data_IF_728492023385
#
_entry.id   IF_728492023385
#
_cell.length_a   1.000
_cell.length_b   1.000
_cell.length_c   1.000
_cell.angle_alpha   90.00
_cell.angle_beta   90.00
_cell.angle_gamma   90.00
#
_symmetry.space_group_name_H-M   'P 1'
#
loop_
_entity.id
_entity.type
_entity.pdbx_description
1 polymer ?
#
# COMPACT_ATOMS: atom_id res chain seq x y z
N UNK A 1 -39.70 81.01 44.52
CA UNK A 1 -41.30 80.15 44.79
C UNK A 1 -41.33 78.76 43.50
N UNK A 2 -41.64 78.39 44.55
CA UNK A 2 -41.85 76.78 43.84
C UNK A 2 -40.89 75.55 43.71
N UNK A 3 -41.17 74.76 44.72
CA UNK A 3 -40.82 73.73 45.00
C UNK A 3 -40.95 72.42 44.16
N UNK A 4 -40.86 71.61 43.55
CA UNK A 4 -40.97 70.31 43.10
C UNK A 4 -40.13 69.36 43.20
N UNK A 5 -40.57 68.81 43.95
CA UNK A 5 -39.80 66.96 44.96
C UNK A 5 -39.69 66.10 43.49
N UNK A 6 -38.71 65.49 43.03
CA UNK A 6 -38.96 64.43 42.73
C UNK A 6 -38.35 63.04 43.24
N UNK A 7 -39.47 62.34 43.58
CA UNK A 7 -39.60 61.26 44.54
C UNK A 7 -38.54 59.43 43.78
N UNK A 8 -37.19 59.38 43.77
CA UNK A 8 -36.55 58.39 43.30
C UNK A 8 -36.92 56.83 43.76
N UNK A 9 -37.87 56.32 42.99
CA UNK A 9 -38.14 54.96 43.21
C UNK A 9 -36.82 53.99 42.92
N UNK A 10 -36.23 53.59 44.25
CA UNK A 10 -34.99 52.42 44.00
C UNK A 10 -35.64 51.15 43.77
N UNK A 11 -35.52 50.70 42.83
CA UNK A 11 -35.94 48.91 42.69
C UNK A 11 -34.63 48.12 42.78
N UNK A 12 -34.93 47.61 44.12
CA UNK A 12 -33.63 46.53 44.15
C UNK A 12 -34.26 45.03 43.46
N UNK A 13 -33.36 45.14 42.42
CA UNK A 13 -33.16 43.78 41.54
C UNK A 13 -32.51 42.82 42.65
N UNK A 14 -33.11 41.56 43.24
CA UNK A 14 -32.48 40.26 43.43
C UNK A 14 -31.55 39.82 42.82
N UNK A 15 -30.41 39.73 42.73
CA UNK A 15 -29.66 38.80 41.67
C UNK A 15 -30.10 37.09 42.49
N UNK A 16 -30.54 36.28 42.42
CA UNK A 16 -30.57 34.89 42.41
C UNK A 16 -29.70 34.40 42.31
N UNK A 17 -28.18 33.95 43.15
CA UNK A 17 -27.14 33.31 43.08
C UNK A 17 -27.51 31.75 42.87
N UNK A 18 -27.33 31.12 41.16
CA UNK A 18 -27.50 30.03 41.06
C UNK A 18 -26.30 29.15 41.75
N UNK A 19 -26.59 28.26 42.70
CA UNK A 19 -25.58 27.39 43.36
C UNK A 19 -24.83 26.38 42.11
N UNK A 20 -23.50 26.26 41.77
CA UNK A 20 -23.01 25.06 41.29
C UNK A 20 -23.49 23.86 41.51
N UNK A 21 -24.09 23.14 40.59
CA UNK A 21 -24.61 22.14 40.39
C UNK A 21 -22.76 20.73 40.93
N UNK A 22 -22.76 20.21 42.00
CA UNK A 22 -21.77 19.29 42.43
C UNK A 22 -21.53 18.34 41.15
N UNK A 23 -22.90 17.82 40.35
CA UNK A 23 -22.36 16.41 39.25
C UNK A 23 -21.89 17.02 37.90
N UNK A 24 -21.79 18.55 37.96
CA UNK A 24 -20.29 17.96 36.53
C UNK A 24 -18.90 17.20 36.83
N UNK A 25 -18.90 16.25 36.93
CA UNK A 25 -17.57 15.91 36.50
C UNK A 25 -16.88 16.01 35.25
N UNK A 26 -15.87 16.70 35.28
CA UNK A 26 -14.64 16.85 34.46
C UNK A 26 -14.12 15.40 34.10
N UNK A 27 -14.20 14.89 32.67
CA UNK A 27 -13.83 13.70 32.79
C UNK A 27 -12.03 13.80 33.03
N UNK A 28 -11.56 13.15 34.23
CA UNK A 28 -10.35 13.19 34.47
C UNK A 28 -9.43 12.82 32.95
N UNK A 29 -7.98 13.34 32.89
CA UNK A 29 -7.39 13.18 31.55
C UNK A 29 -6.84 11.84 31.23
N UNK A 30 -7.27 10.94 32.06
CA UNK A 30 -6.77 9.46 32.18
C UNK A 30 -7.76 8.49 31.57
N UNK A 31 -8.78 9.40 31.70
CA UNK A 31 -9.90 8.56 30.55
C UNK A 31 -9.49 8.79 29.06
N UNK A 32 -9.57 9.96 28.71
CA UNK A 32 -8.98 10.20 27.19
C UNK A 32 -8.13 9.66 26.42
N UNK A 33 -7.00 8.96 27.57
CA UNK A 33 -6.00 8.12 27.01
C UNK A 33 -6.46 6.91 26.71
N UNK A 34 -7.16 5.89 27.11
CA UNK A 34 -7.40 4.62 26.80
C UNK A 34 -8.46 4.20 25.97
N UNK A 35 -9.13 5.43 24.88
CA UNK A 35 -9.66 5.47 23.62
C UNK A 35 -8.95 5.32 22.43
N UNK A 36 -7.57 5.21 22.24
CA UNK A 36 -6.93 5.69 21.12
C UNK A 36 -6.60 4.21 20.47
N UNK A 37 -7.75 2.76 20.59
CA UNK A 37 -7.34 2.66 19.88
C UNK A 37 -7.43 2.75 18.29
N UNK A 38 -6.34 2.90 17.47
CA UNK A 38 -6.34 3.05 16.15
C UNK A 38 -7.27 2.49 15.45
N UNK A 39 -8.48 3.21 15.06
CA UNK A 39 -9.61 2.98 14.32
C UNK A 39 -8.64 2.96 12.91
N UNK A 40 -8.49 1.51 12.54
CA UNK A 40 -8.16 1.43 11.17
C UNK A 40 -9.26 1.94 10.30
N UNK A 41 -9.03 3.01 9.90
CA UNK A 41 -10.04 3.91 8.79
C UNK A 41 -9.73 2.92 7.20
N UNK A 42 -10.30 1.73 7.35
CA UNK A 42 -10.52 1.53 5.94
C UNK A 42 -11.04 2.05 4.70
N UNK A 43 -10.16 3.15 4.46
CA UNK A 43 -10.58 4.16 2.83
C UNK A 43 -10.89 2.97 1.55
N UNK A 44 -11.91 2.66 1.32
CA UNK A 44 -12.64 1.80 0.32
C UNK A 44 -13.01 2.99 -1.14
N UNK A 45 -11.57 2.78 -1.55
CA UNK A 45 -11.76 3.94 -2.70
C UNK A 45 -12.78 2.92 -3.99
N UNK A 46 -13.33 3.71 -4.32
CA UNK A 46 -14.09 3.10 -5.83
C UNK A 46 -13.62 3.85 -6.69
N UNK A 47 -13.42 2.74 -7.88
CA UNK A 47 -12.99 3.22 -9.16
C UNK A 47 -13.45 2.27 -9.98
N UNK A 48 -13.70 3.08 -11.15
CA UNK A 48 -14.46 2.65 -12.27
C UNK A 48 -13.60 1.96 -13.67
N UNK A 49 -13.05 0.66 -14.09
CA UNK A 49 -11.69 0.43 -15.08
C UNK A 49 -12.81 -0.65 -15.93
N UNK A 50 -12.27 -0.64 -17.37
CA UNK A 50 -12.96 -1.71 -18.23
C UNK A 50 -12.35 -3.32 -17.80
N UNK A 51 -13.21 -3.80 -17.10
CA UNK A 51 -12.89 -5.06 -17.78
C UNK A 51 -13.03 -5.78 -18.74
N UNK A 52 -12.05 -6.66 -19.47
CA UNK A 52 -12.70 -7.82 -20.47
C UNK A 52 -12.46 -8.93 -20.68
N UNK A 53 -13.43 -9.82 -21.05
CA UNK A 53 -12.89 -11.28 -20.82
C UNK A 53 -12.37 -11.68 -22.20
N UNK A 54 -10.88 -12.25 -22.03
CA UNK A 54 -9.91 -12.82 -22.48
C UNK A 54 -10.71 -14.64 -22.62
N UNK A 55 -11.52 -15.12 -21.87
CA UNK A 55 -11.83 -16.71 -22.33
C UNK A 55 -12.29 -17.03 -23.44
N UNK A 56 -11.41 -18.23 -23.90
CA UNK A 56 -12.08 -18.82 -25.42
C UNK A 56 -11.71 -17.95 -26.24
N UNK A 57 -10.82 -17.15 -26.30
CA UNK A 57 -10.50 -16.86 -27.94
C UNK A 57 -9.01 -17.14 -28.40
N UNK A 58 -8.97 -17.57 -29.55
CA UNK A 58 -8.29 -17.68 -30.64
C UNK A 58 -6.64 -16.83 -31.04
N UNK A 59 -7.50 -15.84 -30.74
CA UNK A 59 -6.42 -14.14 -31.07
C UNK A 59 -5.84 -13.85 -29.88
N UNK A 60 -4.82 -13.29 -29.87
CA UNK A 60 -4.30 -12.41 -28.85
C UNK A 60 -5.26 -10.91 -28.63
N UNK A 61 -5.47 -10.94 -27.66
CA UNK A 61 -6.28 -9.09 -27.44
C UNK A 61 -5.07 -7.98 -27.13
N UNK A 62 -5.16 -7.10 -27.77
CA UNK A 62 -3.79 -6.01 -27.11
C UNK A 62 -4.91 -5.28 -26.86
N UNK A 63 -4.36 -4.29 -25.93
CA UNK A 63 -5.01 -3.15 -24.72
C UNK A 63 -3.80 -2.15 -24.76
N UNK A 64 -4.24 -0.90 -24.15
CA UNK A 64 -3.04 0.29 -23.91
C UNK A 64 -2.95 0.59 -22.58
N UNK A 65 -1.68 1.25 -21.85
CA UNK A 65 -2.11 1.61 -20.97
C UNK A 65 -2.37 3.11 -20.83
N UNK A 66 -2.78 4.13 -19.89
CA UNK A 66 -3.13 5.47 -20.03
C UNK A 66 -2.31 5.58 -18.39
N UNK A 67 -1.67 6.58 -18.24
CA UNK A 67 -1.26 7.17 -17.16
C UNK A 67 -2.64 7.78 -16.39
N UNK A 68 -2.57 7.39 -15.04
CA UNK A 68 -3.52 8.23 -14.20
C UNK A 68 -3.40 9.28 -13.94
N UNK A 69 -3.93 10.20 -13.13
CA UNK A 69 -3.52 11.81 -12.50
C UNK A 69 -2.24 12.05 -11.90
N UNK A 70 -1.81 10.95 -11.61
CA UNK A 70 -0.40 11.05 -10.52
C UNK A 70 0.55 10.75 -11.46
N UNK A 71 0.49 10.33 -12.63
CA UNK A 71 1.39 10.38 -13.66
C UNK A 71 0.71 10.12 -15.60
N UNK A 72 0.11 11.15 -15.48
CA UNK A 72 -0.45 11.31 -17.13
C UNK A 72 0.53 10.48 -18.72
N UNK A 73 1.94 10.87 -18.57
CA UNK A 73 2.71 10.96 -19.64
C UNK A 73 2.99 9.17 -19.14
N UNK A 74 2.86 8.80 -18.37
CA UNK A 74 3.36 6.77 -18.51
C UNK A 74 2.30 6.51 -19.63
N UNK A 75 2.95 5.24 -20.12
CA UNK A 75 2.23 4.50 -21.05
C UNK A 75 2.70 3.13 -20.91
N UNK A 76 1.71 2.56 -21.67
CA UNK A 76 1.99 0.83 -22.06
C UNK A 76 1.06 0.47 -22.93
N UNK A 77 1.41 -0.97 -23.26
CA UNK A 77 0.64 -2.08 -23.78
C UNK A 77 0.74 -3.06 -23.19
N UNK A 78 -0.22 -3.95 -23.54
CA UNK A 78 -0.20 -5.49 -23.13
C UNK A 78 -0.76 -5.85 -24.04
N UNK A 79 -0.35 -7.59 -24.68
CA UNK A 79 -0.93 -8.62 -25.44
C UNK A 79 -1.24 -9.39 -24.31
N UNK A 80 -2.42 -9.79 -24.45
CA UNK A 80 -3.40 -11.57 -23.67
C UNK A 80 -4.02 -12.08 -24.54
N UNK A 81 -3.28 -13.56 -23.89
CA UNK A 81 -3.59 -14.81 -24.79
C UNK A 81 -4.16 -15.30 -24.10
N UNK A 82 -5.16 -15.88 -24.28
CA UNK A 82 -5.88 -16.94 -23.71
C UNK A 82 -5.46 -18.81 -24.19
N UNK A 83 -4.37 -19.46 -23.44
CA UNK A 83 -4.05 -20.78 -23.84
C UNK A 83 -4.70 -21.91 -22.93
N UNK A 84 -5.72 -22.73 -22.98
CA UNK A 84 -5.60 -24.34 -21.99
C UNK A 84 -6.23 -23.28 -20.72
N UNK A 85 -6.72 -22.69 -20.44
CA UNK A 85 -7.38 -21.62 -19.81
C UNK A 85 -6.47 -20.64 -18.77
N UNK A 86 -5.38 -20.68 -18.99
CA UNK A 86 -4.36 -19.92 -18.46
C UNK A 86 -4.48 -18.34 -19.40
N UNK A 87 -4.49 -17.42 -18.96
CA UNK A 87 -4.27 -16.34 -19.58
C UNK A 87 -2.72 -15.82 -19.58
N UNK A 88 -2.07 -16.06 -20.86
CA UNK A 88 -0.40 -14.86 -20.58
C UNK A 88 -0.67 -13.38 -20.88
N UNK A 89 -0.46 -12.75 -20.20
CA UNK A 89 0.10 -11.32 -20.55
C UNK A 89 1.70 -11.02 -20.72
N UNK A 90 1.92 -10.18 -21.88
CA UNK A 90 3.18 -9.42 -22.19
C UNK A 90 2.99 -7.89 -22.04
N UNK A 91 3.60 -7.81 -21.12
CA UNK A 91 3.11 -5.79 -21.03
C UNK A 91 4.34 -4.94 -20.51
N UNK A 92 4.60 -4.11 -21.65
CA UNK A 92 5.47 -3.20 -21.80
C UNK A 92 4.93 -2.08 -21.40
N UNK A 93 6.16 -1.13 -20.22
CA UNK A 93 5.71 0.48 -19.86
C UNK A 93 7.01 1.60 -20.46
N UNK A 94 6.60 2.53 -21.01
CA UNK A 94 7.25 3.46 -21.14
C UNK A 94 7.10 4.76 -20.36
N UNK A 95 7.80 5.58 -19.87
CA UNK A 95 7.69 7.11 -18.79
C UNK A 95 7.50 6.65 -17.47
N UNK A 96 7.50 5.30 -16.93
CA UNK A 96 7.79 5.10 -15.83
C UNK A 96 8.40 5.65 -14.81
N UNK A 97 8.31 7.10 -14.22
CA UNK A 97 9.20 7.44 -12.95
C UNK A 97 9.48 6.12 -12.22
N UNK A 98 10.57 6.44 -11.21
CA UNK A 98 10.70 5.76 -9.62
C UNK A 98 9.21 5.56 -9.17
N UNK A 99 8.85 4.49 -8.54
CA UNK A 99 7.82 4.88 -7.45
C UNK A 99 8.16 5.98 -5.98
N UNK A 100 9.04 5.88 -5.81
CA UNK A 100 9.66 6.90 -4.48
C UNK A 100 8.99 8.70 -4.83
N UNK A 101 8.42 8.64 -6.26
CA UNK A 101 8.25 10.02 -5.97
C UNK A 101 6.97 10.06 -6.11
N UNK A 102 5.74 9.25 -5.15
CA UNK A 102 4.66 9.21 -4.43
C UNK A 102 5.36 9.50 -3.30
N UNK A 103 5.68 9.16 -2.64
CA UNK A 103 6.32 9.19 -1.33
C UNK A 103 7.57 7.81 -1.17
N UNK A 104 8.68 8.13 -0.06
CA UNK A 104 9.60 7.61 -0.31
C UNK A 104 9.21 6.44 0.73
N UNK A 105 8.08 5.82 1.22
CA UNK A 105 7.73 4.78 1.41
C UNK A 105 7.30 3.81 -0.09
N UNK A 106 6.97 4.32 -0.91
CA UNK A 106 6.55 3.88 -2.27
C UNK A 106 8.07 3.04 -2.86
N UNK A 107 7.93 1.84 -2.68
CA UNK A 107 9.20 0.97 -3.51
C UNK A 107 9.31 0.46 -4.24
N UNK A 108 7.94 -0.26 -5.04
CA UNK A 108 7.24 -1.14 -5.83
C UNK A 108 6.43 -0.40 -6.80
N UNK A 109 6.50 -0.90 -7.94
CA UNK A 109 5.19 -0.99 -8.85
C UNK A 109 4.62 -2.15 -9.20
N UNK A 110 3.40 -2.64 -8.84
CA UNK A 110 2.32 -4.35 -8.80
C UNK A 110 1.57 -3.52 -10.10
N UNK A 111 1.26 -5.06 -10.86
CA UNK A 111 0.69 -5.32 -11.68
C UNK A 111 -0.52 -5.90 -11.59
N UNK A 112 -1.56 -5.68 -11.39
CA UNK A 112 -3.24 -6.00 -11.15
C UNK A 112 -3.64 -6.86 -12.17
N UNK A 113 -4.73 -7.69 -11.58
CA UNK A 113 -5.72 -8.24 -12.56
C UNK A 113 -6.73 -8.15 -11.25
N UNK A 114 -7.74 -7.02 -11.89
CA UNK A 114 -9.30 -6.80 -10.96
C UNK A 114 -10.44 -7.73 -11.61
N UNK A 115 -11.01 -8.64 -10.77
CA UNK A 115 -12.05 -8.97 -11.42
C UNK A 115 -13.40 -8.07 -11.27
N UNK A 116 -14.65 -8.15 -12.40
CA UNK A 116 -15.59 -7.60 -11.93
C UNK A 116 -16.29 -7.23 -10.47
N UNK A 117 -15.87 -8.69 -10.13
CA UNK A 117 -16.45 -8.21 -8.64
C UNK A 117 -15.78 -7.46 -7.66
N UNK A 118 -14.68 -6.93 -7.93
CA UNK A 118 -13.58 -5.85 -7.16
C UNK A 118 -12.55 -6.33 -6.62
N UNK A 119 -11.91 -8.37 -7.09
CA UNK A 119 -10.97 -8.74 -6.34
C UNK A 119 -9.88 -8.65 -7.23
N UNK A 120 -8.74 -7.83 -6.22
CA UNK A 120 -7.78 -7.59 -7.29
C UNK A 120 -6.45 -9.20 -6.76
N UNK A 121 -5.81 -9.24 -7.96
CA UNK A 121 -5.12 -10.23 -8.17
C UNK A 121 -3.65 -9.67 -7.90
N UNK A 122 -2.76 -9.48 -7.35
CA UNK A 122 -1.22 -9.09 -7.50
C UNK A 122 -0.55 -10.28 -8.72
N UNK A 123 0.09 -9.61 -9.76
CA UNK A 123 0.57 -10.38 -10.97
C UNK A 123 2.22 -9.72 -11.42
N UNK A 124 2.46 -9.15 -10.27
CA UNK A 124 4.10 -9.34 -10.03
C UNK A 124 4.54 -7.65 -10.20
N UNK A 125 5.70 -7.48 -9.44
CA UNK A 125 6.63 -6.17 -9.49
C UNK A 125 7.24 -5.92 -11.14
N UNK A 126 6.60 -4.54 -10.94
CA UNK A 126 7.42 -3.77 -12.36
C UNK A 126 8.39 -3.07 -11.89
N UNK A 127 9.68 -3.56 -12.60
CA UNK A 127 10.61 -2.77 -12.20
C UNK A 127 11.22 -2.07 -13.34
N UNK A 128 10.94 -0.41 -13.17
CA UNK A 128 11.77 0.46 -14.43
C UNK A 128 13.24 0.45 -14.42
N UNK A 129 13.48 0.35 -15.62
CA UNK A 129 15.05 0.49 -15.78
C UNK A 129 14.97 2.03 -15.82
N UNK A 130 16.65 2.27 -15.92
CA UNK A 130 16.91 3.95 -16.07
C UNK A 130 16.57 4.74 -17.04
N UNK A 131 15.70 4.20 -18.14
CA UNK A 131 15.42 4.93 -18.93
C UNK A 131 14.12 4.75 -18.75
N UNK A 132 13.19 4.69 -17.85
CA UNK A 132 11.98 4.53 -17.03
C UNK A 132 10.97 3.27 -17.99
N UNK A 133 11.51 2.46 -18.52
CA UNK A 133 11.56 1.56 -19.45
C UNK A 133 10.87 0.06 -18.47
N UNK A 134 10.09 -0.66 -18.81
CA UNK A 134 9.68 -1.92 -17.84
C UNK A 134 9.22 -2.59 -18.91
N UNK A 135 9.25 -4.03 -18.60
CA UNK A 135 8.69 -5.11 -19.20
C UNK A 135 8.14 -6.15 -18.12
N UNK A 136 6.88 -6.58 -17.86
CA UNK A 136 6.77 -8.01 -17.21
C UNK A 136 6.10 -9.23 -18.51
N UNK A 137 6.49 -10.25 -18.32
CA UNK A 137 5.62 -11.36 -18.48
C UNK A 137 4.67 -11.94 -17.22
N UNK A 138 3.84 -12.54 -17.31
CA UNK A 138 2.86 -13.09 -16.52
C UNK A 138 1.88 -13.94 -16.83
N UNK A 139 1.57 -14.42 -16.22
CA UNK A 139 -0.02 -15.26 -16.14
C UNK A 139 -0.78 -15.08 -14.81
N UNK A 140 -2.48 -15.58 -15.80
CA UNK A 140 -3.57 -15.85 -14.57
C UNK A 140 -4.82 -16.75 -14.86
N UNK A 141 -5.43 -17.23 -14.00
CA UNK A 141 -6.71 -18.13 -13.98
C UNK A 141 -7.10 -17.48 -14.27
N UNK A 142 -7.51 -16.02 -14.13
CA UNK A 142 -9.00 -15.17 -14.17
C UNK A 142 -8.84 -14.91 -15.69
N UNK A 143 -10.28 -15.06 -16.16
CA UNK A 143 -10.28 -14.90 -17.71
C UNK A 143 -11.37 -13.79 -17.95
N UNK A 144 -11.81 -12.98 -16.95
CA UNK A 144 -12.36 -11.93 -17.07
C UNK A 144 -11.95 -10.57 -16.22
N UNK A 145 -11.24 -9.51 -16.57
CA UNK A 145 -10.40 -8.99 -15.41
C UNK A 145 -9.88 -7.60 -16.18
N UNK A 146 -9.89 -6.20 -15.39
CA UNK A 146 -8.90 -5.07 -15.79
C UNK A 146 -7.83 -5.27 -15.26
N UNK A 147 -7.04 -4.51 -15.82
CA UNK A 147 -5.64 -4.55 -15.30
C UNK A 147 -5.57 -3.06 -15.05
N UNK A 148 -4.80 -2.90 -13.55
CA UNK A 148 -4.13 -1.53 -13.24
C UNK A 148 -2.74 -1.99 -12.87
N UNK A 149 -2.07 -0.45 -12.61
CA UNK A 149 -0.64 -0.52 -12.05
C UNK A 149 -0.96 0.42 -10.89
N UNK A 150 -0.26 -0.06 -9.82
CA UNK A 150 -0.57 1.02 -8.51
C UNK A 150 1.48 0.79 -8.10
N UNK A 151 1.49 2.17 -7.32
CA UNK A 151 2.87 2.25 -6.54
C UNK A 151 2.41 1.72 -5.16
N UNK A 152 3.76 0.78 -4.29
CA UNK A 152 3.05 -0.08 -3.74
C UNK A 152 4.42 0.12 -2.41
N UNK A 153 4.41 -0.23 -1.63
CA UNK A 153 5.56 -0.13 -0.19
C UNK A 153 6.38 -1.74 -0.37
N UNK A 154 5.23 -2.90 -1.12
CA UNK A 154 6.52 -3.96 -1.20
C UNK A 154 5.68 -4.39 -2.13
N UNK A 155 6.66 -5.35 -3.35
CA UNK A 155 5.91 -6.20 -3.92
C UNK A 155 4.75 -7.52 -3.98
N UNK A 156 5.01 -7.83 -3.00
CA UNK A 156 4.32 -9.06 -2.66
C UNK A 156 3.06 -8.78 -2.08
N UNK A 157 2.63 -7.57 -1.53
CA UNK A 157 0.97 -7.10 -1.35
C UNK A 157 0.36 -7.71 -2.02
N UNK A 158 -0.80 -7.86 -1.22
CA UNK A 158 -2.38 -8.70 -1.80
C UNK A 158 -3.48 -7.69 -1.94
N UNK A 159 -3.24 -6.47 -1.78
CA UNK A 159 -4.25 -5.45 -1.70
C UNK A 159 -3.79 -4.18 -2.65
N UNK A 160 -3.87 -3.73 -3.18
CA UNK A 160 -3.49 -2.52 -3.66
C UNK A 160 -4.03 -1.10 -3.09
N UNK A 161 -2.83 -0.25 -3.53
CA UNK A 161 -2.39 1.14 -2.56
C UNK A 161 -3.64 1.80 -3.38
N UNK A 162 -3.98 3.05 -3.42
CA UNK A 162 -4.60 4.07 -3.76
C UNK A 162 -3.72 4.82 -4.36
N UNK A 163 -2.56 4.48 -4.53
CA UNK A 163 -2.00 5.51 -6.12
C UNK A 163 -1.54 4.25 -7.02
N UNK A 164 -2.98 4.81 -7.78
CA UNK A 164 -2.97 3.65 -8.83
C UNK A 164 -2.40 5.12 -9.96
N UNK A 165 -1.29 4.38 -10.89
CA UNK A 165 -0.50 4.99 -11.50
C UNK A 165 -1.13 4.65 -13.42
N UNK A 166 -1.49 3.62 -13.36
CA UNK A 166 -1.85 3.19 -14.85
C UNK A 166 -2.84 2.27 -14.94
N UNK A 167 -4.19 2.89 -15.39
CA UNK A 167 -5.27 1.93 -16.45
C UNK A 167 -5.11 1.58 -17.21
N UNK A 168 -5.65 0.17 -17.55
CA UNK A 168 -5.76 -0.17 -18.88
C UNK A 168 -7.17 0.86 -19.64
N UNK A 169 -7.01 0.65 -20.78
CA UNK A 169 -7.53 1.70 -21.88
C UNK A 169 -7.41 0.52 -22.86
N UNK A 170 -9.21 0.34 -23.30
CA UNK A 170 -9.56 -0.27 -24.22
C UNK A 170 -8.84 0.24 -25.85
N UNK A 171 -8.56 -0.36 -26.65
CA UNK A 171 -8.52 0.49 -28.12
C UNK A 171 -9.60 0.04 -29.24
N UNK A 172 -9.72 0.62 -30.25
CA UNK A 172 -10.78 0.27 -30.91
C UNK A 172 -10.58 -1.44 -31.84
N UNK A 173 -9.24 -1.48 -31.60
CA UNK A 173 -9.41 -2.80 -31.98
C UNK A 173 -9.29 -4.21 -30.84
N UNK A 174 -9.63 -3.89 -30.10
CA UNK A 174 -9.62 -4.67 -28.50
C UNK A 174 -10.76 -5.94 -28.56
N UNK A 175 -10.61 -6.87 -28.83
CA UNK A 175 -11.75 -7.69 -29.16
C UNK A 175 -12.02 -8.67 -27.78
N UNK A 176 -13.58 -8.45 -27.27
CA UNK A 176 -13.91 -8.53 -25.88
C UNK A 176 -15.24 -8.16 -25.66
N UNK A 177 -15.82 -9.57 -24.42
CA UNK A 177 -16.94 -8.65 -24.15
C UNK A 177 -16.33 -7.99 -22.73
N UNK A 178 -16.55 -6.49 -23.26
CA UNK A 178 -16.00 -5.65 -22.05
C UNK A 178 -17.11 -5.16 -20.87
N UNK A 179 -16.98 -5.30 -19.58
CA UNK A 179 -17.72 -4.98 -18.70
C UNK A 179 -17.18 -4.17 -18.02
N UNK A 180 -17.67 -3.02 -16.97
CA UNK A 180 -17.25 -1.81 -16.05
C UNK A 180 -17.07 -2.67 -14.53
N UNK A 181 -15.70 -2.48 -14.52
CA UNK A 181 -15.86 -2.98 -13.11
C UNK A 181 -15.39 -1.63 -11.89
N UNK A 182 -16.42 -1.62 -11.16
CA UNK A 182 -16.37 -0.79 -9.61
C UNK A 182 -15.07 -1.42 -8.61
N UNK A 183 -13.71 -1.64 -9.20
CA UNK A 183 -12.56 -1.54 -8.29
C UNK A 183 -12.97 -1.01 -6.93
N UNK A 184 -13.59 -1.76 -5.61
CA UNK A 184 -13.68 -1.55 -4.41
C UNK A 184 -12.10 -2.20 -3.42
N UNK A 185 -11.44 -1.25 -3.27
CA UNK A 185 -10.17 -2.09 -2.46
C UNK A 185 -10.06 -1.37 -1.29
N UNK A 186 -9.69 -2.56 -0.05
CA UNK A 186 -8.84 -1.70 0.99
C UNK A 186 -7.44 -1.04 0.67
N UNK A 187 -7.48 -0.34 1.28
CA UNK A 187 -6.27 0.64 1.26
C UNK A 187 -4.85 -0.16 1.90
N UNK A 188 -3.80 -0.23 1.58
CA UNK A 188 -2.96 -0.80 2.53
C UNK A 188 -2.65 0.81 3.03
N UNK A 189 -2.33 0.81 4.77
CA UNK A 189 -1.74 1.58 5.46
C UNK A 189 -0.21 2.09 4.73
N UNK A 190 0.19 3.26 4.75
CA UNK A 190 1.37 3.45 4.27
C UNK A 190 2.74 3.25 5.24
N UNK A 191 3.57 2.91 5.03
CA UNK A 191 5.06 2.47 5.06
C UNK A 191 5.63 2.99 5.98
N UNK A 192 6.14 3.05 6.87
CA UNK A 192 7.28 3.52 7.81
C UNK A 192 8.24 3.87 7.31
N UNK A 193 9.03 2.99 6.84
CA UNK A 193 10.87 2.77 6.07
C UNK A 193 10.21 3.72 4.71
N UNK A 194 11.15 4.48 4.74
CA UNK A 194 11.22 5.22 3.17
C UNK A 194 13.05 5.07 3.14
N UNK A 195 12.66 4.42 2.03
CA UNK A 195 14.24 4.44 0.60
C UNK A 195 14.86 6.33 0.83
N UNK A 196 15.85 7.09 1.77
CA UNK A 196 16.02 7.81 1.62
C UNK A 196 17.74 7.64 0.96
N UNK A 197 18.15 7.74 0.03
CA UNK A 197 19.36 8.04 -0.95
C UNK A 197 20.17 8.83 -0.65
N UNK A 198 20.10 9.95 0.04
CA UNK A 198 20.86 10.81 0.25
C UNK A 198 21.36 10.67 1.47
N UNK A 199 20.67 9.82 2.42
CA UNK A 199 20.84 9.98 3.58
C UNK A 199 21.90 8.37 3.38
N UNK A 200 21.67 7.13 2.59
CA UNK A 200 22.50 6.30 2.16
C UNK A 200 24.18 6.55 2.05
N UNK A 201 23.99 7.59 1.13
CA UNK A 201 25.27 8.09 0.71
C UNK A 201 26.23 8.98 1.45
N UNK A 202 25.36 10.10 2.20
CA UNK A 202 26.26 10.93 3.55
C UNK A 202 26.98 9.51 4.40
N UNK A 203 25.92 8.50 4.91
CA UNK A 203 26.50 7.24 5.55
C UNK A 203 27.87 6.68 5.15
N UNK A 204 27.26 6.12 3.74
CA UNK A 204 28.82 5.76 3.05
C UNK A 204 30.20 6.76 2.88
N UNK A 205 29.93 7.90 3.01
CA UNK A 205 30.95 8.95 2.74
C UNK A 205 31.78 8.73 4.24
N UNK A 206 30.65 9.07 5.36
CA UNK A 206 31.36 9.19 6.48
C UNK A 206 31.92 7.59 6.52
N UNK A 207 31.39 6.69 6.51
CA UNK A 207 32.43 4.76 6.96
C UNK A 207 33.53 4.94 6.02
N UNK A 208 33.70 5.39 4.72
CA UNK A 208 34.56 5.43 3.80
C UNK A 208 35.95 6.60 4.24
N UNK A 209 35.90 7.80 4.79
CA UNK A 209 36.11 8.84 4.95
C UNK A 209 36.80 8.94 3.62
N UNK A 210 36.12 9.08 2.36
CA UNK A 210 36.13 9.70 0.84
C UNK A 210 34.86 10.59 0.65
N UNK A 211 35.09 11.48 0.18
CA UNK A 211 34.16 12.24 -0.48
C UNK A 211 33.88 11.84 -1.93
N UNK A 212 33.53 10.38 -1.95
CA UNK A 212 33.52 9.96 -3.24
C UNK A 212 31.92 10.22 -3.75
N UNK A 213 31.64 11.24 -4.57
CA UNK A 213 30.63 11.56 -5.41
C UNK A 213 29.78 9.96 -6.29
N UNK A 214 30.07 8.79 -5.70
CA UNK A 214 30.05 7.56 -6.65
C UNK A 214 28.31 7.02 -6.47
N UNK A 215 27.82 7.28 -7.81
CA UNK A 215 26.63 6.97 -7.81
C UNK A 215 26.45 5.62 -7.38
N UNK A 216 25.76 5.12 -6.72
CA UNK A 216 25.22 4.07 -5.77
C UNK A 216 25.13 3.06 -7.08
N UNK A 217 25.68 1.88 -7.32
CA UNK A 217 25.23 0.76 -8.87
C UNK A 217 23.90 0.56 -8.75
N UNK A 218 23.77 -0.16 -9.89
CA UNK A 218 22.20 -0.72 -9.85
C UNK A 218 22.18 -1.65 -9.20
N UNK A 219 23.13 -3.08 -8.85
CA UNK A 219 23.44 -3.91 -7.59
C UNK A 219 22.55 -3.71 -6.23
N UNK A 220 23.69 -2.39 -6.20
CA UNK A 220 23.72 -2.00 -4.97
C UNK A 220 22.26 -1.45 -4.11
N UNK A 221 21.85 -0.74 -5.74
CA UNK A 221 20.55 0.18 -5.54
C UNK A 221 19.10 -1.23 -5.05
N UNK A 222 19.32 -2.18 -6.05
CA UNK A 222 18.38 -2.90 -5.86
C UNK A 222 18.47 -3.96 -4.46
N UNK A 223 19.71 -4.20 -4.13
CA UNK A 223 19.66 -4.63 -3.09
C UNK A 223 18.91 -3.74 -1.71
N UNK A 224 18.97 -2.30 -2.00
CA UNK A 224 18.84 -1.45 -1.09
C UNK A 224 17.58 -1.44 -0.85
N UNK A 225 16.58 -1.61 -2.17
CA UNK A 225 15.06 -1.44 -2.44
C UNK A 225 14.80 -2.72 -2.03
N UNK A 226 15.29 -3.63 -1.70
CA UNK A 226 14.78 -5.27 -1.33
C UNK A 226 14.99 -5.09 0.09
N UNK A 227 15.78 -4.08 0.52
CA UNK A 227 15.52 -4.26 2.46
C UNK A 227 14.65 -3.16 2.98
N UNK A 228 14.70 -2.47 1.99
CA UNK A 228 13.55 -1.82 2.62
C UNK A 228 11.86 -1.84 2.06
N UNK A 229 11.67 -2.83 0.91
CA UNK A 229 10.69 -3.56 0.53
C UNK A 229 10.36 -4.54 2.11
N UNK A 230 11.37 -5.35 2.61
CA UNK A 230 11.41 -6.47 3.81
C UNK A 230 11.21 -5.86 4.73
N UNK A 231 11.50 -4.77 5.11
CA UNK A 231 11.22 -3.76 6.12
C UNK A 231 10.23 -3.23 6.42
N UNK A 232 9.49 -2.86 5.47
CA UNK A 232 8.03 -2.78 5.31
C UNK A 232 7.11 -3.46 5.58
N UNK A 233 7.36 -4.38 4.93
CA UNK A 233 6.40 -5.75 5.30
C UNK A 233 6.76 -6.57 6.29
N UNK A 234 7.65 -6.69 7.07
CA UNK A 234 7.76 -7.44 8.29
C UNK A 234 6.82 -5.72 9.09
N UNK A 235 7.31 -4.63 9.09
CA UNK A 235 6.12 -3.58 9.87
C UNK A 235 4.70 -3.81 9.81
N UNK A 236 4.39 -3.93 8.30
CA UNK A 236 3.12 -4.26 8.18
C UNK A 236 2.24 -5.16 8.96
N UNK A 237 3.19 -6.26 8.58
CA UNK A 237 2.25 -7.62 9.41
C UNK A 237 2.68 -7.62 11.29
N UNK A 238 3.40 -7.06 11.55
CA UNK A 238 3.48 -6.56 13.28
C UNK A 238 2.34 -5.49 13.44
N UNK A 239 1.55 -4.58 12.78
CA UNK A 239 0.92 -3.77 12.50
C UNK A 239 -0.25 -4.71 12.45
N UNK A 240 -0.80 -5.23 11.77
CA UNK A 240 -1.53 -6.35 11.76
C UNK A 240 -1.95 -7.31 13.07
N UNK A 241 -1.03 -7.31 13.88
CA UNK A 241 -1.15 -8.59 15.38
C UNK A 241 -0.32 -9.33 14.84
N UNK A 242 0.97 -9.33 13.55
CA UNK A 242 0.83 -11.22 13.85
C UNK A 242 2.35 -11.39 15.23
N UNK A 243 2.11 -10.92 15.90
CA UNK A 243 3.55 -10.94 17.29
C UNK A 243 2.42 -12.12 17.80
N UNK A 244 0.99 -11.83 17.92
CA UNK A 244 0.04 -12.72 18.63
C UNK A 244 -0.48 -14.15 17.52
N UNK A 245 -0.63 -13.51 16.59
CA UNK A 245 -1.66 -14.19 15.50
C UNK A 245 -0.76 -15.41 14.82
N UNK A 246 0.30 -14.72 14.72
CA UNK A 246 1.13 -15.35 13.19
C UNK A 246 2.79 -15.42 13.90
N UNK A 247 2.84 -15.39 15.26
CA UNK A 247 4.30 -15.28 15.68
C UNK A 247 5.18 -15.93 14.97
N UNK A 248 5.38 -17.35 15.04
CA UNK A 248 6.16 -18.31 14.36
C UNK A 248 6.60 -17.22 12.99
N UNK A 249 5.98 -17.65 12.09
CA UNK A 249 6.24 -16.82 10.77
C UNK A 249 6.66 -15.28 10.28
N UNK A 250 6.04 -14.63 11.52
CA UNK A 250 6.65 -13.13 11.86
C UNK A 250 8.25 -13.49 12.57
N UNK A 251 8.49 -14.22 12.85
CA UNK A 251 9.98 -14.51 13.66
C UNK A 251 11.00 -14.41 12.72
N UNK A 252 10.30 -16.17 11.17
CA UNK A 252 11.38 -16.26 10.73
C UNK A 252 11.15 -14.99 9.31
N UNK A 253 9.98 -14.19 8.95
CA UNK A 253 10.48 -13.16 7.97
C UNK A 253 11.63 -12.04 8.81
N UNK A 254 11.90 -11.72 10.14
CA UNK A 254 12.61 -11.39 11.40
C UNK A 254 13.73 -11.90 11.01
N UNK A 255 13.95 -12.96 10.77
CA UNK A 255 15.29 -13.43 11.16
C UNK A 255 16.16 -13.32 9.68
N UNK A 256 15.00 -14.02 8.27
CA UNK A 256 15.24 -13.85 7.26
C UNK A 256 16.03 -12.11 6.60
N UNK A 257 15.16 -10.92 7.46
CA UNK A 257 15.42 -9.42 7.02
C UNK A 257 16.79 -9.50 8.05
N UNK A 258 17.17 -10.06 9.11
CA UNK A 258 18.39 -9.66 9.62
C UNK A 258 19.50 -9.97 9.18
N UNK A 259 19.20 -11.50 8.49
CA UNK A 259 20.60 -12.07 7.50
C UNK A 259 21.12 -11.20 6.54
N UNK A 260 19.42 -10.77 5.81
CA UNK A 260 19.69 -10.24 4.32
C UNK A 260 20.67 -8.79 4.78
N UNK A 261 20.63 -8.03 6.50
CA UNK A 261 21.00 -6.94 6.74
C UNK A 261 22.43 -7.32 6.83
N UNK A 262 22.50 -8.19 7.38
CA UNK A 262 24.24 -8.53 7.95
C UNK A 262 24.83 -8.96 6.23
N UNK A 263 24.12 -9.66 5.19
CA UNK A 263 24.70 -9.88 4.32
C UNK A 263 25.40 -8.88 3.16
N UNK A 264 24.21 -7.66 3.51
CA UNK A 264 24.00 -6.52 2.72
C UNK A 264 25.47 -5.74 3.64
N UNK A 265 25.84 -5.49 5.18
CA UNK A 265 26.92 -4.51 5.74
C UNK A 265 28.34 -5.42 4.98
N UNK A 266 28.43 -7.29 4.92
CA UNK A 266 29.08 -7.84 4.27
C UNK A 266 29.69 -7.60 2.44
N UNK A 267 28.41 -7.53 1.74
CA UNK A 267 28.53 -7.07 0.54
C UNK A 267 27.48 -6.98 -0.63
N UNK A 268 27.31 -5.47 -0.37
CA UNK A 268 25.96 -4.31 -0.70
C UNK A 268 25.68 -4.93 -1.89
N UNK A 269 26.35 -5.58 -3.10
CA UNK A 269 26.11 -5.42 -4.24
C UNK A 269 25.82 -7.35 -4.40
N UNK A 270 25.93 -8.08 -3.28
CA UNK A 270 25.88 -9.44 -3.65
C UNK A 270 24.23 -9.61 -4.05
N UNK A 271 23.88 -10.60 -4.87
CA UNK A 271 22.80 -10.80 -5.08
C UNK A 271 21.65 -12.05 -4.40
N UNK A 272 22.50 -12.72 -3.22
CA UNK A 272 21.92 -13.20 -2.26
C UNK A 272 21.27 -12.11 -0.93
N UNK A 273 21.79 -10.84 -0.89
CA UNK A 273 21.14 -9.80 -0.03
C UNK A 273 19.49 -9.71 -1.00
N UNK A 274 19.51 -10.09 -2.23
CA UNK A 274 18.01 -9.40 -3.17
C UNK A 274 17.43 -10.57 -2.92
N UNK A 275 18.13 -11.75 -2.69
CA UNK A 275 17.41 -13.11 -2.37
C UNK A 275 16.36 -13.52 -1.12
N UNK A 276 17.19 -12.82 -0.01
CA UNK A 276 17.17 -13.00 1.27
C UNK A 276 15.94 -11.89 1.94
N UNK A 277 16.33 -10.65 1.28
CA UNK A 277 15.13 -9.88 1.19
C UNK A 277 13.83 -10.05 0.72
N UNK A 278 13.73 -10.33 -0.25
CA UNK A 278 12.63 -11.35 -1.41
C UNK A 278 11.64 -12.00 -0.50
N UNK A 279 12.12 -13.34 0.33
CA UNK A 279 11.83 -14.22 1.09
C UNK A 279 11.36 -13.73 2.34
N UNK A 280 12.18 -12.76 3.08
CA UNK A 280 11.47 -11.97 4.44
C UNK A 280 10.17 -11.19 4.12
N UNK A 281 10.21 -10.25 2.78
CA UNK A 281 9.55 -9.91 1.93
C UNK A 281 8.28 -10.94 2.07
N UNK A 282 8.43 -11.89 1.58
CA UNK A 282 6.99 -12.66 1.35
C UNK A 282 6.45 -13.43 2.38
N UNK A 283 7.52 -13.57 3.28
CA UNK A 283 7.27 -14.23 4.59
C UNK A 283 6.57 -13.26 5.67
N UNK A 284 6.97 -12.55 5.59
CA UNK A 284 6.33 -11.03 6.47
C UNK A 284 4.95 -11.16 5.60
N UNK A 285 4.68 -11.23 4.69
CA UNK A 285 3.30 -10.65 3.90
C UNK A 285 2.42 -12.01 4.62
N UNK A 286 3.07 -13.79 4.43
CA UNK A 286 2.39 -14.21 5.03
C UNK A 286 2.03 -14.21 6.11
N UNK A 287 2.78 -13.95 6.68
CA UNK A 287 2.39 -13.52 8.58
C UNK A 287 1.32 -12.79 8.71
N UNK A 288 1.55 -11.69 8.18
CA UNK A 288 0.02 -10.42 7.77
C UNK A 288 -1.31 -11.16 7.16
N UNK A 289 -1.43 -12.58 6.63
CA UNK A 289 -2.41 -12.55 5.56
C UNK A 289 -2.93 -13.58 6.69
N UNK A 290 -2.34 -14.88 7.72
CA UNK A 290 -2.17 -15.28 8.94
C UNK A 290 -3.15 -14.84 9.68
N UNK A 291 -2.73 -13.83 10.01
CA UNK A 291 -3.26 -12.86 10.89
C UNK A 291 -4.45 -12.76 10.69
N UNK A 292 -4.85 -11.79 9.42
CA UNK A 292 -5.96 -11.21 8.60
C UNK A 292 -7.18 -12.48 9.03
N UNK A 293 -6.59 -13.43 8.36
CA UNK A 293 -7.53 -14.88 8.95
C UNK A 293 -8.20 -15.18 10.06
N UNK A 294 -7.03 -15.39 10.59
CA UNK A 294 -7.38 -15.53 12.10
C UNK A 294 -7.84 -14.53 12.81
N UNK A 295 -8.23 -13.19 12.79
CA UNK A 295 -9.17 -12.23 13.23
C UNK A 295 -10.26 -12.01 12.81
N UNK A 296 -10.46 -12.77 11.39
CA UNK A 296 -12.23 -12.84 10.43
C UNK A 296 -12.71 -14.01 11.07
N UNK A 297 -12.18 -14.44 11.45
CA UNK A 297 -12.87 -16.32 12.21
C UNK A 297 -13.10 -15.51 13.10
N UNK A 298 -14.82 -16.07 13.10
CA UNK A 298 -15.17 -15.63 14.60
C UNK A 298 -14.63 -16.93 15.41
N UNK A 299 -14.68 -16.76 16.92
CA UNK A 299 -14.12 -17.76 17.84
C UNK A 299 -14.90 -18.84 18.28
N UNK A 300 -14.58 -19.57 18.40
CA UNK A 300 -15.29 -21.37 18.51
C UNK A 300 -16.22 -20.91 18.99
N UNK A 301 -16.04 -20.44 20.22
CA UNK A 301 -17.43 -20.54 21.45
C UNK A 301 -18.33 -19.61 20.91
N UNK A 302 -18.58 -18.78 19.57
CA UNK A 302 -19.51 -18.33 18.96
C UNK A 302 -20.50 -19.33 17.78
N UNK A 303 -19.66 -19.94 17.23
CA UNK A 303 -20.21 -20.96 16.32
C UNK A 303 -20.95 -21.91 16.73
N UNK A 304 -20.73 -22.15 18.41
CA UNK A 304 -22.00 -23.14 18.90
C UNK A 304 -23.35 -23.10 19.24
N UNK A 305 -22.99 -21.35 19.61
CA UNK A 305 -24.51 -20.48 20.19
C UNK A 305 -25.43 -20.43 18.79
N UNK A 306 -24.97 -21.26 17.77
CA UNK A 306 -26.08 -20.87 16.46
C UNK A 306 -26.92 -22.51 15.89
#
# INVERSE_FOLDING_TARGET
MRNTAFILACSATVLLAQEPNPLAQTPSPVAAAASANPLYRVDVVARTTPAVNYGHRTLPTRIDFAGAVFQPDAQGEAVVESKRGVVHIDAKWKNLASPQRYGANYLAYVLWAVTPEGRAQNLGEISPDSGQKAKLETSTQLQTFALIVTAEPYYSVTQPSNVVVLENKLRPDTVGRVQTVDAKYELLPRGRHSLDLEAVRAHDEQRSGKHSGKRVSRKEYESLVGLYQARNAVQFAEHAGAAEHAATTLQKAKTLLDRAERQYAASPKSATVVTLAREATQTAEDARLITLRRRSSPAPDQAAAL
#
